data_IF_670181102925
#
_entry.id   IF_670181102925
#
_cell.length_a   1.000
_cell.length_b   1.000
_cell.length_c   1.000
_cell.angle_alpha   90.00
_cell.angle_beta   90.00
_cell.angle_gamma   90.00
#
_symmetry.space_group_name_H-M   'P 1'
#
loop_
_entity.id
_entity.type
_entity.pdbx_description
1 polymer ?
#
# COMPACT_ATOMS: atom_id res chain seq x y z
N UNK A 1 36.90 -2.95 2.80
CA UNK A 1 35.65 -3.52 2.26
C UNK A 1 35.24 -1.81 1.42
N UNK A 2 35.72 -1.67 0.38
CA UNK A 2 35.40 -0.64 -0.67
C UNK A 2 34.04 -0.75 -0.78
N UNK A 3 32.97 0.13 -0.96
CA UNK A 3 32.26 0.32 -1.91
C UNK A 3 31.58 -0.09 -3.06
N UNK A 4 32.98 0.68 -3.47
CA UNK A 4 33.20 1.18 -5.30
C UNK A 4 33.75 -0.22 -5.97
N UNK A 5 33.88 -0.95 -4.95
CA UNK A 5 34.63 -2.87 -5.73
C UNK A 5 33.21 -3.60 -5.45
N UNK A 6 31.97 -3.34 -5.15
CA UNK A 6 30.60 -4.07 -5.40
C UNK A 6 30.11 -4.41 -6.77
N UNK A 7 30.19 -5.45 -7.48
CA UNK A 7 29.51 -6.18 -8.90
C UNK A 7 28.10 -5.79 -8.72
N UNK A 8 27.70 -4.90 -9.00
CA UNK A 8 25.75 -4.99 -8.70
C UNK A 8 25.21 -5.16 -10.38
N UNK A 9 26.39 -6.01 -11.24
CA UNK A 9 25.35 -6.45 -12.35
C UNK A 9 25.13 -7.61 -12.19
N UNK A 10 25.42 -8.03 -11.19
CA UNK A 10 24.07 -9.64 -10.74
C UNK A 10 22.93 -9.39 -9.84
N UNK A 11 22.43 -7.79 -9.56
CA UNK A 11 21.55 -7.34 -8.93
C UNK A 11 20.14 -7.22 -9.99
N UNK A 12 20.97 -7.04 -11.48
CA UNK A 12 20.16 -6.41 -12.68
C UNK A 12 19.74 -7.49 -13.16
N UNK A 13 20.58 -8.91 -13.12
CA UNK A 13 20.33 -10.15 -13.54
C UNK A 13 19.10 -11.35 -12.18
N UNK A 14 19.17 -10.78 -11.50
CA UNK A 14 18.27 -11.38 -10.49
C UNK A 14 16.89 -10.72 -10.73
N UNK A 15 16.79 -9.05 -10.88
CA UNK A 15 15.50 -8.54 -11.83
C UNK A 15 15.25 -8.80 -12.66
N UNK A 16 15.87 -9.22 -14.06
CA UNK A 16 15.90 -10.02 -14.92
C UNK A 16 14.80 -11.33 -15.23
N UNK A 17 15.57 -11.60 -13.94
CA UNK A 17 15.19 -12.83 -14.17
C UNK A 17 13.73 -13.54 -13.08
N UNK A 18 13.39 -12.40 -12.43
CA UNK A 18 12.47 -11.82 -11.48
C UNK A 18 10.76 -11.38 -12.21
N UNK A 19 11.53 -10.39 -13.69
CA UNK A 19 10.77 -9.93 -14.93
C UNK A 19 9.57 -11.02 -15.43
N UNK A 20 9.66 -12.23 -15.49
CA UNK A 20 9.56 -13.38 -16.11
C UNK A 20 8.04 -13.58 -15.84
N UNK A 21 7.51 -13.58 -14.44
CA UNK A 21 6.66 -14.33 -13.57
C UNK A 21 5.06 -13.45 -13.40
N UNK A 22 5.36 -12.58 -12.83
CA UNK A 22 4.10 -11.44 -12.65
C UNK A 22 4.18 -10.28 -13.57
N UNK A 23 2.83 -10.16 -13.99
CA UNK A 23 1.92 -9.28 -14.87
C UNK A 23 1.97 -7.95 -14.20
N UNK A 24 2.82 -6.70 -14.71
CA UNK A 24 2.39 -5.13 -14.60
C UNK A 24 0.99 -4.74 -14.44
N UNK A 25 0.80 -3.87 -13.96
CA UNK A 25 -0.10 -2.89 -13.52
C UNK A 25 -0.52 -2.84 -14.83
N UNK A 26 0.64 -2.20 -15.99
CA UNK A 26 0.29 -2.10 -17.59
C UNK A 26 -0.31 -2.91 -18.80
N UNK A 27 0.05 -4.37 -17.68
CA UNK A 27 0.00 -5.50 -18.56
C UNK A 27 -1.89 -5.75 -18.37
N UNK A 28 -2.01 -5.47 -16.68
CA UNK A 28 -3.86 -5.74 -16.47
C UNK A 28 -4.89 -4.92 -16.93
N UNK A 29 -4.19 -3.39 -16.90
CA UNK A 29 -4.92 -2.88 -17.65
C UNK A 29 -5.01 -2.84 -19.06
N UNK A 30 -4.34 -3.31 -19.80
CA UNK A 30 -4.37 -3.74 -21.34
C UNK A 30 -5.18 -4.44 -21.94
N UNK A 31 -4.90 -5.99 -21.03
CA UNK A 31 -5.54 -6.97 -21.03
C UNK A 31 -7.45 -7.17 -20.82
N UNK A 32 -7.36 -6.44 -19.46
CA UNK A 32 -8.66 -6.41 -19.29
C UNK A 32 -9.45 -4.86 -19.04
N UNK A 33 -9.33 -4.35 -20.30
CA UNK A 33 -9.61 -2.59 -20.22
C UNK A 33 -10.11 -1.64 -19.12
N UNK A 34 -9.14 -1.81 -18.16
CA UNK A 34 -9.24 -1.08 -16.76
C UNK A 34 -9.12 0.39 -17.63
N UNK A 35 -8.80 0.82 -18.72
CA UNK A 35 -9.01 2.27 -18.68
C UNK A 35 -10.18 2.94 -18.75
N UNK A 36 -10.87 1.89 -19.74
CA UNK A 36 -12.76 2.38 -19.73
C UNK A 36 -13.24 2.46 -18.56
N UNK A 37 -12.71 2.03 -17.15
CA UNK A 37 -13.56 1.94 -16.10
C UNK A 37 -13.33 3.36 -14.74
N UNK A 38 -11.88 3.65 -15.44
CA UNK A 38 -10.89 4.50 -14.99
C UNK A 38 -10.84 6.00 -14.96
N UNK A 39 -10.56 5.74 -16.55
CA UNK A 39 -9.59 7.22 -17.39
C UNK A 39 -10.46 8.59 -17.16
N UNK A 40 -11.88 8.37 -17.06
CA UNK A 40 -12.61 9.52 -17.31
C UNK A 40 -13.05 10.54 -15.87
N UNK A 41 -11.88 9.80 -14.82
CA UNK A 41 -12.47 10.69 -13.48
C UNK A 41 -11.82 11.49 -13.30
N UNK A 42 -11.86 12.51 -12.20
CA UNK A 42 -10.77 13.84 -11.36
C UNK A 42 -9.95 12.26 -10.66
N UNK A 43 -8.72 12.92 -10.74
CA UNK A 43 -7.25 12.32 -9.80
C UNK A 43 -7.52 12.35 -8.27
N UNK A 44 -7.77 13.57 -7.88
CA UNK A 44 -8.25 14.15 -6.47
C UNK A 44 -8.84 12.97 -5.99
N UNK A 45 -9.80 13.58 -6.45
CA UNK A 45 -11.36 12.88 -5.82
C UNK A 45 -11.77 11.45 -6.22
N UNK A 46 -11.14 10.74 -7.30
CA UNK A 46 -10.62 9.20 -7.03
C UNK A 46 -10.06 8.77 -6.17
N UNK A 47 -8.59 9.54 -6.44
CA UNK A 47 -7.50 9.31 -4.87
C UNK A 47 -8.35 9.35 -3.76
N UNK A 48 -8.89 10.22 -3.18
CA UNK A 48 -9.65 9.81 -1.79
C UNK A 48 -10.29 9.31 -1.52
N UNK A 49 -11.19 8.93 -2.70
CA UNK A 49 -12.36 7.53 -2.30
C UNK A 49 -11.52 6.35 -2.19
N UNK A 50 -10.86 6.40 -3.13
CA UNK A 50 -10.21 4.41 -3.37
C UNK A 50 -9.18 5.01 -2.16
N UNK A 51 -8.58 5.34 -1.58
CA UNK A 51 -8.02 5.53 -0.48
C UNK A 51 -8.62 5.47 1.33
N UNK A 52 -9.78 6.03 0.94
CA UNK A 52 -10.58 5.75 2.12
C UNK A 52 -11.48 4.41 2.25
N UNK A 53 -11.56 3.58 1.03
CA UNK A 53 -11.75 1.85 1.41
C UNK A 53 -10.68 1.28 1.80
N UNK A 54 -9.20 2.02 1.88
CA UNK A 54 -8.18 1.28 2.43
C UNK A 54 -8.61 0.95 3.99
N UNK A 55 -9.78 2.17 4.64
CA UNK A 55 -9.86 1.88 6.32
C UNK A 55 -11.33 1.26 6.60
N UNK A 56 -11.95 0.76 5.36
CA UNK A 56 -12.90 -0.13 5.73
C UNK A 56 -12.60 -1.32 6.13
N UNK A 57 -13.33 -1.70 7.19
CA UNK A 57 -13.30 -2.88 7.41
C UNK A 57 -13.74 -4.12 6.65
N UNK A 58 -14.68 -3.87 6.56
CA UNK A 58 -15.76 -4.88 5.18
C UNK A 58 -14.84 -5.10 3.96
N UNK A 59 -13.83 -3.98 3.42
CA UNK A 59 -13.10 -4.64 2.50
C UNK A 59 -11.12 -4.97 2.64
N UNK A 60 -11.16 -5.58 4.26
CA UNK A 60 -9.58 -5.98 4.33
C UNK A 60 -9.45 -7.25 3.80
N UNK A 61 -10.18 -8.06 3.47
CA UNK A 61 -10.10 -9.51 2.91
C UNK A 61 -10.13 -9.29 1.65
N UNK A 62 -10.44 -7.89 0.52
CA UNK A 62 -10.48 -6.94 -0.58
C UNK A 62 -9.08 -5.92 -0.97
N UNK A 63 -7.99 -5.69 0.14
CA UNK A 63 -7.28 -5.14 0.14
C UNK A 63 -6.31 -5.25 -1.39
N UNK A 64 -6.28 -6.69 -1.90
CA UNK A 64 -5.20 -6.46 -3.47
C UNK A 64 -6.12 -5.85 -4.20
N UNK A 65 -7.55 -6.22 -4.25
CA UNK A 65 -8.05 -5.39 -5.65
C UNK A 65 -8.42 -3.63 -5.22
N UNK A 66 -8.11 -3.25 -3.79
CA UNK A 66 -8.44 -1.93 -3.47
C UNK A 66 -7.22 -1.11 -3.57
N UNK A 67 -6.18 -2.02 -3.43
CA UNK A 67 -4.78 -1.40 -3.65
C UNK A 67 -4.33 -1.18 -4.93
N UNK A 68 -5.10 -2.56 -6.24
CA UNK A 68 -4.66 -2.44 -7.26
C UNK A 68 -6.01 -1.21 -8.08
N UNK A 69 -6.89 -0.79 -7.51
CA UNK A 69 -7.54 0.34 -7.86
C UNK A 69 -6.69 1.86 -7.96
N UNK A 70 -6.25 1.75 -6.86
CA UNK A 70 -5.47 2.64 -6.55
C UNK A 70 -4.28 2.82 -7.55
N UNK A 71 -3.56 1.85 -7.26
CA UNK A 71 -2.43 1.66 -8.94
C UNK A 71 -3.30 1.92 -10.40
N UNK A 72 -4.22 1.54 -10.81
CA UNK A 72 -4.56 2.00 -11.81
C UNK A 72 -5.09 3.27 -12.18
N UNK A 73 -5.46 4.01 -10.82
CA UNK A 73 -5.50 5.06 -11.34
C UNK A 73 -4.08 6.30 -11.11
N UNK A 74 -2.75 5.68 -10.72
CA UNK A 74 -1.33 6.04 -11.19
C UNK A 74 -1.12 6.11 -12.51
N UNK A 75 -2.03 5.32 -13.12
CA UNK A 75 -1.51 4.87 -14.27
C UNK A 75 -2.74 5.92 -15.39
N UNK A 76 -3.91 6.53 -15.02
CA UNK A 76 -4.52 7.11 -15.76
C UNK A 76 -4.61 7.89 -16.22
N UNK A 77 -5.44 8.70 -17.63
CA UNK A 77 -4.94 10.06 -18.09
C UNK A 77 -5.89 10.85 -16.78
N UNK A 78 -5.64 12.26 -17.02
CA UNK A 78 -6.63 13.14 -16.71
C UNK A 78 -7.88 13.32 -17.37
N UNK A 79 -8.72 13.12 -16.38
CA UNK A 79 -9.86 13.10 -16.29
C UNK A 79 -10.89 14.42 -15.64
N UNK A 80 -12.35 14.33 -15.40
CA UNK A 80 -12.90 15.29 -15.03
C UNK A 80 -14.23 14.90 -14.28
N UNK A 81 -14.59 13.53 -14.08
CA UNK A 81 -15.55 13.27 -13.92
C UNK A 81 -15.46 13.21 -12.31
N UNK A 82 -16.48 13.16 -11.32
CA UNK A 82 -16.48 12.95 -10.14
C UNK A 82 -16.84 11.33 -9.71
N UNK A 83 -16.16 10.87 -9.24
CA UNK A 83 -16.33 9.09 -9.29
C UNK A 83 -17.60 8.95 -7.83
N UNK A 84 -18.35 8.25 -8.06
CA UNK A 84 -19.61 8.21 -7.45
C UNK A 84 -19.55 6.56 -6.84
N UNK A 85 -20.10 6.07 -5.83
CA UNK A 85 -20.35 5.02 -5.38
C UNK A 85 -21.10 3.74 -6.27
N UNK A 86 -21.69 3.84 -7.33
CA UNK A 86 -21.87 3.18 -8.41
C UNK A 86 -20.59 2.92 -9.42
N UNK A 87 -19.53 3.83 -9.21
CA UNK A 87 -18.72 4.18 -10.27
C UNK A 87 -17.54 3.04 -9.52
N UNK A 88 -16.96 3.30 -8.26
CA UNK A 88 -16.07 2.72 -7.10
C UNK A 88 -16.81 1.34 -7.74
N UNK A 89 -17.95 0.78 -7.15
CA UNK A 89 -17.97 -0.84 -7.20
C UNK A 89 -18.17 -1.24 -8.55
N UNK A 90 -18.31 -0.43 -10.29
CA UNK A 90 -17.89 -0.71 -11.35
C UNK A 90 -16.46 -1.13 -11.26
N UNK A 91 -15.63 -0.22 -10.94
CA UNK A 91 -13.88 -0.39 -10.84
C UNK A 91 -13.51 -1.52 -10.09
N UNK A 92 -14.46 -1.88 -8.69
CA UNK A 92 -13.78 -2.44 -7.51
C UNK A 92 -14.16 -4.76 -9.08
N UNK A 93 -15.26 -4.23 -9.12
CA UNK A 93 -15.91 -5.48 -9.94
C UNK A 93 -14.84 -5.78 -10.88
N UNK A 94 -15.17 -4.85 -11.72
CA UNK A 94 -13.66 -5.12 -12.70
C UNK A 94 -12.42 -5.58 -13.07
N UNK A 95 -11.83 -4.86 -11.58
CA UNK A 95 -10.61 -5.39 -11.30
C UNK A 95 -10.67 -7.04 -10.41
N UNK A 96 -11.57 -6.72 -9.63
CA UNK A 96 -12.03 -8.04 -8.88
C UNK A 96 -12.21 -9.56 -9.84
N UNK A 97 -12.85 -9.25 -10.96
CA UNK A 97 -13.07 -10.61 -11.74
C UNK A 97 -11.84 -10.62 -13.24
N UNK A 98 -10.80 -10.42 -12.54
CA UNK A 98 -9.22 -10.69 -13.18
C UNK A 98 -9.02 -11.58 -12.20
N UNK A 99 -7.29 -12.45 -12.64
CA UNK A 99 -6.79 -12.65 -12.34
C UNK A 99 -6.48 -12.17 -10.75
N UNK A 100 -6.79 -10.40 -10.27
CA UNK A 100 -6.50 -10.10 -9.18
C UNK A 100 -7.37 -10.82 -8.25
N UNK A 101 -8.60 -10.93 -7.93
CA UNK A 101 -9.91 -11.29 -7.04
C UNK A 101 -9.21 -12.78 -6.58
N UNK A 102 -8.40 -13.69 -8.02
CA UNK A 102 -8.23 -14.89 -7.65
C UNK A 102 -6.79 -14.77 -6.25
N UNK A 103 -6.12 -13.86 -6.58
CA UNK A 103 -5.19 -13.65 -5.50
C UNK A 103 -5.21 -13.18 -3.59
N UNK A 104 -6.96 -12.90 -3.58
CA UNK A 104 -7.43 -12.59 -2.59
C UNK A 104 -7.77 -14.10 -1.61
N UNK A 105 -7.15 -13.26 -0.29
CA UNK A 105 -6.81 -14.56 0.68
C UNK A 105 -7.93 -14.06 2.26
N UNK A 106 -8.58 -14.80 2.76
CA UNK A 106 -9.08 -13.90 3.89
C UNK A 106 -8.09 -13.04 4.72
N UNK A 107 -8.31 -12.50 5.56
CA UNK A 107 -7.47 -11.65 6.30
C UNK A 107 -6.66 -12.31 7.35
N UNK A 108 -5.23 -13.10 7.01
CA UNK A 108 -4.41 -13.44 7.66
C UNK A 108 -3.75 -12.71 9.10
N UNK A 109 -4.21 -11.26 9.23
CA UNK A 109 -3.24 -10.87 10.03
C UNK A 109 -4.69 -9.70 10.86
N UNK A 110 -4.98 -9.21 11.82
CA UNK A 110 -5.34 -7.61 11.80
C UNK A 110 -5.05 -7.27 11.02
N UNK A 111 -5.98 -5.74 10.58
CA UNK A 111 -6.21 -4.92 10.23
C UNK A 111 -5.19 -3.65 10.61
N UNK A 112 -5.27 -3.60 11.68
CA UNK A 112 -4.42 -2.41 12.26
C UNK A 112 -3.55 -2.93 13.22
N UNK A 113 -2.08 -2.65 12.56
CA UNK A 113 -0.84 -3.04 13.27
C UNK A 113 -0.44 -1.64 14.58
N UNK A 114 0.46 -1.67 15.45
CA UNK A 114 1.29 -1.10 15.98
C UNK A 114 2.88 -1.25 16.03
N UNK A 115 3.61 -0.44 15.85
CA UNK A 115 4.63 -0.22 16.13
C UNK A 115 4.92 0.66 17.14
N UNK A 116 5.94 0.44 17.79
CA UNK A 116 6.90 1.23 19.28
C UNK A 116 8.50 1.55 19.01
N UNK A 117 8.14 3.31 18.95
CA UNK A 117 9.54 3.70 19.11
C UNK A 117 9.77 4.34 20.68
N UNK A 118 10.80 4.54 20.38
CA UNK A 118 11.33 5.72 21.86
C UNK A 118 10.51 6.97 21.80
N UNK A 119 9.78 7.35 20.59
CA UNK A 119 8.94 8.56 20.86
C UNK A 119 7.47 8.46 21.03
N UNK A 120 6.97 6.79 21.27
CA UNK A 120 5.83 6.59 21.52
C UNK A 120 5.05 5.47 20.50
N UNK A 121 4.15 4.86 20.49
CA UNK A 121 3.29 3.94 19.49
C UNK A 121 2.83 4.60 18.80
N UNK A 122 2.86 3.90 17.62
CA UNK A 122 2.35 4.60 16.71
C UNK A 122 1.15 3.56 16.08
N UNK A 123 -0.17 3.71 15.18
CA UNK A 123 -0.67 2.96 14.76
C UNK A 123 -0.59 2.76 13.38
N UNK A 124 -0.69 2.09 12.42
CA UNK A 124 -0.80 2.02 10.93
C UNK A 124 -2.09 0.79 9.97
N UNK A 125 -2.42 0.61 9.21
CA UNK A 125 -3.20 -0.30 8.55
C UNK A 125 -1.93 -1.45 7.81
N UNK A 126 -1.98 -2.80 8.54
CA UNK A 126 -1.53 -4.25 7.89
C UNK A 126 -1.62 -3.58 6.39
N UNK A 127 -0.49 -4.37 5.64
CA UNK A 127 -0.60 -4.65 4.27
C UNK A 127 -0.88 -5.84 3.93
N UNK A 128 -1.18 -6.34 2.65
CA UNK A 128 -0.75 -7.66 1.96
C UNK A 128 0.47 -8.70 2.03
N UNK A 129 1.28 -8.24 3.31
CA UNK A 129 2.38 -9.29 4.11
C UNK A 129 1.76 -10.18 5.50
N UNK A 130 2.18 -11.09 5.35
CA UNK A 130 1.87 -12.11 6.46
C UNK A 130 3.45 -11.00 7.38
N UNK A 131 2.96 -10.77 9.32
CA UNK A 131 3.86 -10.35 10.27
C UNK A 131 4.16 -8.87 9.73
N UNK A 132 3.80 -8.27 8.40
CA UNK A 132 4.13 -7.16 8.63
C UNK A 132 4.85 -6.22 9.56
N UNK A 133 3.62 -6.09 10.86
CA UNK A 133 3.97 -5.70 11.98
C UNK A 133 5.39 -5.90 12.84
N UNK A 134 5.56 -6.91 12.72
CA UNK A 134 6.85 -7.43 12.95
C UNK A 134 7.96 -7.17 12.43
N UNK A 135 7.87 -7.23 11.16
CA UNK A 135 9.13 -6.47 10.40
C UNK A 135 9.30 -4.85 10.62
N UNK A 136 8.02 -4.27 10.48
CA UNK A 136 8.15 -2.89 11.05
C UNK A 136 8.67 -2.92 12.23
N UNK A 137 8.65 -3.39 13.04
CA UNK A 137 8.92 -3.29 14.62
C UNK A 137 10.43 -3.02 14.65
N UNK A 138 10.42 -3.98 13.73
CA UNK A 138 12.43 -4.55 13.70
C UNK A 138 13.02 -3.23 13.12
N UNK A 139 12.74 -2.73 11.78
CA UNK A 139 12.64 -1.53 10.95
C UNK A 139 12.87 -0.10 12.03
N UNK A 140 11.94 -0.03 13.05
CA UNK A 140 11.63 0.78 13.77
C UNK A 140 12.57 1.04 15.13
N UNK A 141 12.83 -0.17 15.59
CA UNK A 141 13.91 0.15 16.48
C UNK A 141 15.56 0.10 16.31
N UNK A 142 15.56 -0.23 14.77
CA UNK A 142 17.02 0.20 14.38
C UNK A 142 16.91 1.57 13.32
N UNK A 143 16.29 2.23 13.46
CA UNK A 143 15.52 3.56 13.12
C UNK A 143 15.99 4.40 14.17
N UNK A 144 15.81 3.74 15.78
CA UNK A 144 15.40 4.71 16.64
C UNK A 144 16.87 4.53 17.16
N UNK A 145 17.79 3.12 16.98
CA UNK A 145 19.13 3.14 17.57
C UNK A 145 20.40 4.11 16.83
N UNK A 146 19.80 4.67 15.22
CA UNK A 146 20.59 5.51 14.44
C UNK A 146 21.06 6.78 15.48
N UNK A 147 22.25 7.22 15.21
CA UNK A 147 22.82 8.14 15.54
C UNK A 147 21.99 9.61 15.27
N UNK A 148 21.66 10.65 16.20
CA UNK A 148 21.06 11.87 15.76
C UNK A 148 21.95 12.67 15.31
N UNK A 149 23.14 12.35 13.88
CA UNK A 149 23.43 13.31 13.28
C UNK A 149 23.53 12.84 12.18
N UNK A 150 23.85 13.97 10.98
CA UNK A 150 23.51 13.49 9.49
C UNK A 150 24.06 12.15 8.90
N UNK A 151 23.53 11.56 8.01
CA UNK A 151 22.32 11.84 7.43
C UNK A 151 21.35 11.07 8.42
N UNK A 152 21.34 10.37 8.92
CA UNK A 152 20.70 9.57 9.81
C UNK A 152 19.36 10.46 10.75
N UNK A 153 19.21 11.73 11.02
CA UNK A 153 18.83 12.64 11.69
C UNK A 153 17.24 12.70 10.60
N UNK A 154 17.77 12.62 9.58
CA UNK A 154 16.78 13.57 8.33
C UNK A 154 15.84 12.29 8.17
N UNK A 155 16.47 10.45 8.22
CA UNK A 155 15.58 9.67 7.87
C UNK A 155 14.92 9.24 9.12
N UNK A 156 15.41 9.59 10.27
CA UNK A 156 14.80 9.20 11.72
C UNK A 156 13.36 10.47 11.46
N UNK A 157 13.76 11.37 11.04
CA UNK A 157 12.64 12.79 11.18
C UNK A 157 11.35 12.34 10.13
N UNK A 158 11.88 11.84 8.89
CA UNK A 158 11.10 11.03 7.84
C UNK A 158 9.84 9.87 8.45
N UNK A 159 10.70 8.89 8.89
CA UNK A 159 10.52 7.65 9.42
C UNK A 159 8.81 8.15 10.28
N UNK A 160 9.07 9.18 11.13
CA UNK A 160 8.48 9.36 12.16
C UNK A 160 7.28 10.18 11.32
N UNK A 161 7.38 10.95 10.52
CA UNK A 161 6.55 11.92 10.33
C UNK A 161 5.24 11.02 9.39
N UNK A 162 6.06 9.60 8.66
CA UNK A 162 4.78 8.83 8.00
C UNK A 162 4.01 8.08 9.22
N UNK A 163 4.55 7.79 10.64
CA UNK A 163 4.12 7.01 11.47
C UNK A 163 3.35 7.65 11.77
N UNK A 164 3.36 9.29 12.34
CA UNK A 164 2.45 10.40 13.27
C UNK A 164 1.13 10.54 11.79
N UNK A 165 1.49 10.39 10.47
CA UNK A 165 0.12 10.72 9.44
C UNK A 165 -0.70 9.18 9.44
N UNK A 166 0.22 7.97 9.56
CA UNK A 166 -0.82 6.95 9.40
C UNK A 166 -1.68 6.75 11.10
N UNK A 167 -1.04 7.01 11.89
CA UNK A 167 -1.62 6.96 13.35
C UNK A 167 -3.12 7.71 13.29
N UNK A 168 -2.32 9.28 13.16
CA UNK A 168 -4.16 10.63 12.89
C UNK A 168 -4.80 9.74 12.11
N UNK A 169 -4.92 9.22 10.98
CA UNK A 169 -5.93 8.46 10.07
C UNK A 169 -6.53 7.41 10.45
N UNK A 170 -5.98 6.46 11.31
CA UNK A 170 -6.44 5.83 11.98
C UNK A 170 -7.55 5.88 13.37
N UNK A 171 -7.03 7.04 13.89
CA UNK A 171 -7.55 7.64 15.27
C UNK A 171 -8.64 8.66 14.48
N UNK A 172 -8.58 9.03 13.17
CA UNK A 172 -9.81 9.92 13.09
C UNK A 172 -11.45 8.80 12.38
N UNK A 173 -10.25 7.70 12.25
CA UNK A 173 -11.77 6.38 11.58
C UNK A 173 -11.79 5.85 12.87
N UNK A 174 -11.41 6.04 14.01
CA UNK A 174 -12.00 5.37 15.04
C UNK A 174 -11.49 3.69 15.15
N UNK A 175 -10.67 3.76 14.00
CA UNK A 175 -9.90 2.21 14.47
C UNK A 175 -9.22 1.93 15.41
N UNK A 176 -9.41 0.60 16.21
CA UNK A 176 -8.42 0.38 16.96
C UNK A 176 -7.53 -0.25 16.84
N UNK A 177 -6.40 -0.33 17.89
CA UNK A 177 -5.31 -1.42 17.89
C UNK A 177 -5.66 -2.77 17.63
N UNK A 178 -4.94 -3.29 16.94
CA UNK A 178 -5.52 -5.07 16.68
C UNK A 178 -6.62 -5.57 16.50
N UNK A 179 -7.24 -4.43 15.70
CA UNK A 179 -8.91 -4.49 14.99
C UNK A 179 -8.87 -5.64 14.16
N UNK A 180 -9.31 -6.44 13.80
CA UNK A 180 -9.57 -7.40 13.07
C UNK A 180 -10.36 -6.93 11.54
N UNK A 181 -10.37 -7.15 10.42
CA UNK A 181 -11.43 -7.08 9.40
C UNK A 181 -11.93 -7.59 8.99
N UNK A 182 -13.42 -7.78 8.31
CA UNK A 182 -14.23 -8.50 8.00
C UNK A 182 -13.10 -9.58 6.73
N UNK A 183 -13.80 -10.53 7.20
CA UNK A 183 -13.20 -11.83 6.38
C UNK A 183 -13.67 -12.32 5.08
#
# INVERSE_FOLDING_TARGET
MNIDDMDFSQLGLLNASQQIMSPTFGQLRADHNISKLIDDFDFEDALIKLAGLLYEEELHSNLVTTETMIHQLFLSQRGQKVMNAVEIGRLFDGIHSTYIGSWEDPAEDTMVGVANSIKGSYMFLNGLWESSCFYTQIFIDLIDEMPDNKPFSGIKKSVRAILILSNESICRKSLKRYQKGSD
#
